data_IF_582524771412
#
_entry.id   IF_582524771412
#
_cell.length_a   1.000
_cell.length_b   1.000
_cell.length_c   1.000
_cell.angle_alpha   90.00
_cell.angle_beta   90.00
_cell.angle_gamma   90.00
#
_symmetry.space_group_name_H-M   'P 1'
#
loop_
_entity.id
_entity.type
_entity.pdbx_description
1 polymer ?
#
# COMPACT_ATOMS: atom_id res chain seq x y z
N UNK A 1 -86.73 15.99 -29.10
CA UNK A 1 -85.49 16.91 -28.44
C UNK A 1 -84.85 16.05 -27.22
N UNK A 2 -84.28 14.93 -27.17
CA UNK A 2 -83.33 14.50 -26.10
C UNK A 2 -82.80 15.65 -25.34
N UNK A 3 -83.73 15.63 -23.56
CA UNK A 3 -83.63 16.72 -23.07
C UNK A 3 -82.11 16.84 -22.82
N UNK A 4 -82.06 18.32 -22.71
CA UNK A 4 -80.47 18.31 -22.55
C UNK A 4 -79.50 17.71 -21.08
N UNK A 5 -80.70 17.92 -19.82
CA UNK A 5 -80.80 17.02 -18.62
C UNK A 5 -80.28 15.53 -18.83
N UNK A 6 -80.82 15.48 -19.82
CA UNK A 6 -80.76 13.32 -19.51
C UNK A 6 -79.22 13.12 -20.37
N UNK A 7 -78.66 13.99 -21.29
CA UNK A 7 -77.11 14.11 -22.17
C UNK A 7 -76.79 14.18 -20.90
N UNK A 8 -76.50 15.48 -20.19
CA UNK A 8 -75.79 15.77 -19.05
C UNK A 8 -75.80 14.25 -17.92
N UNK A 9 -76.87 13.86 -17.68
CA UNK A 9 -76.78 12.83 -16.66
C UNK A 9 -75.66 11.35 -17.29
N UNK A 10 -76.13 11.57 -18.28
CA UNK A 10 -75.22 10.29 -18.71
C UNK A 10 -73.52 10.78 -19.00
N UNK A 11 -73.46 11.76 -19.42
CA UNK A 11 -72.21 12.50 -19.21
C UNK A 11 -71.13 12.46 -18.12
N UNK A 12 -71.87 13.05 -17.42
CA UNK A 12 -71.92 13.27 -15.64
C UNK A 12 -71.48 11.61 -15.33
N UNK A 13 -72.29 10.65 -15.48
CA UNK A 13 -71.90 9.24 -15.16
C UNK A 13 -71.05 8.47 -15.80
N UNK A 14 -70.68 8.69 -17.33
CA UNK A 14 -69.56 8.65 -18.26
C UNK A 14 -68.34 9.46 -17.24
N UNK A 15 -68.06 10.19 -17.02
CA UNK A 15 -67.08 11.08 -16.29
C UNK A 15 -66.68 10.30 -15.08
N UNK A 16 -67.83 9.77 -13.98
CA UNK A 16 -67.90 9.43 -12.97
C UNK A 16 -67.31 7.78 -13.32
N UNK A 17 -67.61 7.22 -14.32
CA UNK A 17 -67.23 5.82 -14.52
C UNK A 17 -65.00 5.56 -14.78
N UNK A 18 -65.28 6.91 -15.46
CA UNK A 18 -64.34 6.94 -16.30
C UNK A 18 -63.11 7.52 -14.82
N UNK A 19 -63.63 8.05 -14.13
CA UNK A 19 -62.98 8.76 -12.62
C UNK A 19 -62.67 7.36 -11.82
N UNK A 20 -63.70 6.42 -11.96
CA UNK A 20 -63.49 4.76 -11.01
C UNK A 20 -62.79 4.12 -11.34
N UNK A 21 -62.72 4.44 -13.05
CA UNK A 21 -61.52 3.45 -13.57
C UNK A 21 -60.26 3.68 -13.76
N UNK A 22 -59.85 4.75 -13.45
CA UNK A 22 -59.09 5.60 -13.29
C UNK A 22 -58.26 5.47 -12.14
N UNK A 23 -59.28 5.80 -10.83
CA UNK A 23 -58.61 5.55 -9.65
C UNK A 23 -58.02 3.40 -9.45
N UNK A 24 -59.14 2.79 -10.06
CA UNK A 24 -58.91 1.30 -9.93
C UNK A 24 -58.00 0.86 -10.66
N UNK A 25 -57.49 1.37 -11.67
CA UNK A 25 -56.09 1.29 -12.32
C UNK A 25 -55.20 1.88 -11.87
N UNK A 26 -54.88 2.90 -10.99
CA UNK A 26 -54.11 3.28 -10.24
C UNK A 26 -53.85 2.34 -8.83
N UNK A 27 -54.88 2.17 -8.03
CA UNK A 27 -54.68 1.41 -6.89
C UNK A 27 -54.34 -0.36 -7.76
N UNK A 28 -54.41 -0.73 -8.82
CA UNK A 28 -53.98 -1.96 -9.06
C UNK A 28 -52.53 -1.83 -9.77
N UNK A 29 -52.13 -0.79 -9.75
CA UNK A 29 -50.36 -0.53 -10.30
C UNK A 29 -49.83 -0.42 -8.78
N UNK A 30 -50.03 0.16 -7.50
CA UNK A 30 -49.87 -0.04 -6.26
C UNK A 30 -49.59 -1.33 -6.02
N UNK A 31 -49.98 -2.19 -6.46
CA UNK A 31 -50.09 -3.89 -6.11
C UNK A 31 -48.73 -4.28 -6.27
N UNK A 32 -47.95 -3.73 -6.66
CA UNK A 32 -45.82 -4.20 -6.67
C UNK A 32 -45.22 -3.94 -5.26
N UNK A 33 -46.56 -3.09 -4.35
CA UNK A 33 -45.78 -2.30 -3.32
C UNK A 33 -45.36 -0.99 -3.12
N UNK A 34 -45.50 -0.40 -4.41
CA UNK A 34 -44.54 1.04 -4.65
C UNK A 34 -46.20 2.18 -5.01
N UNK A 35 -45.86 3.00 -4.31
CA UNK A 35 -47.12 4.48 -4.42
C UNK A 35 -46.52 4.70 -5.78
N UNK A 36 -45.54 4.84 -6.52
CA UNK A 36 -44.61 5.97 -7.04
C UNK A 36 -44.14 5.19 -8.19
N UNK A 37 -45.20 5.24 -9.06
CA UNK A 37 -44.18 5.18 -10.43
C UNK A 37 -43.91 6.18 -11.81
N UNK A 38 -44.47 7.42 -11.43
CA UNK A 38 -44.20 8.85 -12.27
C UNK A 38 -44.33 9.87 -11.39
N UNK A 39 -43.85 10.75 -11.84
CA UNK A 39 -43.26 12.05 -11.07
C UNK A 39 -44.69 12.63 -10.72
N UNK A 40 -45.72 12.64 -11.69
CA UNK A 40 -47.23 13.07 -11.43
C UNK A 40 -48.04 12.22 -10.04
N UNK A 41 -47.48 11.12 -9.27
CA UNK A 41 -48.28 10.61 -8.93
C UNK A 41 -47.75 11.32 -7.32
N UNK A 42 -46.75 11.67 -6.76
CA UNK A 42 -46.29 12.48 -5.88
C UNK A 42 -44.93 13.45 -6.01
N UNK A 43 -44.64 14.39 -6.76
CA UNK A 43 -43.64 14.95 -7.39
C UNK A 43 -42.18 15.61 -5.86
N UNK A 44 -43.07 15.50 -4.80
CA UNK A 44 -42.32 15.93 -3.46
C UNK A 44 -41.55 14.29 -3.42
N UNK A 45 -42.36 13.29 -3.17
CA UNK A 45 -41.92 11.82 -2.95
C UNK A 45 -40.59 11.64 -3.91
N UNK A 46 -41.29 11.73 -5.20
CA UNK A 46 -40.04 11.12 -6.36
C UNK A 46 -39.16 12.49 -6.23
N UNK A 47 -39.02 13.40 -5.70
CA UNK A 47 -37.94 14.13 -5.96
C UNK A 47 -36.90 13.56 -5.04
N UNK A 48 -37.74 12.85 -3.28
CA UNK A 48 -36.65 12.34 -2.53
C UNK A 48 -36.00 11.16 -3.04
N UNK A 49 -36.94 10.38 -3.88
CA UNK A 49 -36.97 8.95 -4.45
C UNK A 49 -35.42 9.11 -5.07
N UNK A 50 -35.67 10.02 -6.36
CA UNK A 50 -34.23 10.52 -7.25
C UNK A 50 -33.42 10.52 -6.41
N UNK A 51 -32.92 11.37 -5.67
CA UNK A 51 -31.84 11.53 -4.49
C UNK A 51 -31.31 10.50 -3.62
N UNK A 52 -32.23 9.92 -3.70
CA UNK A 52 -32.04 7.82 -2.62
C UNK A 52 -31.61 7.31 -3.38
N UNK A 53 -32.20 7.16 -4.92
CA UNK A 53 -31.92 6.27 -6.02
C UNK A 53 -30.41 6.33 -6.05
N UNK A 54 -29.95 7.69 -6.09
CA UNK A 54 -28.97 8.14 -6.89
C UNK A 54 -27.35 7.78 -5.92
N UNK A 55 -27.74 8.05 -4.48
CA UNK A 55 -26.82 7.97 -3.54
C UNK A 55 -26.61 6.56 -3.33
N UNK A 56 -27.94 5.27 -3.51
CA UNK A 56 -27.32 4.17 -3.61
C UNK A 56 -26.84 3.64 -4.31
N UNK A 57 -27.03 3.93 -5.77
CA UNK A 57 -26.18 3.74 -6.30
C UNK A 57 -24.45 3.92 -6.84
N UNK A 58 -24.29 5.06 -6.16
CA UNK A 58 -23.35 5.82 -5.61
C UNK A 58 -22.26 4.91 -4.20
N UNK A 59 -23.26 4.37 -3.87
CA UNK A 59 -22.79 3.72 -2.20
C UNK A 59 -22.67 2.39 -2.48
N UNK A 60 -23.52 1.76 -3.56
CA UNK A 60 -23.18 0.57 -3.87
C UNK A 60 -21.77 0.20 -5.09
N UNK A 61 -21.65 1.44 -5.77
CA UNK A 61 -20.08 1.46 -6.43
C UNK A 61 -18.40 1.52 -5.41
N UNK A 62 -18.83 2.61 -4.09
CA UNK A 62 -18.24 2.32 -2.49
C UNK A 62 -18.02 0.90 -2.34
N UNK A 63 -19.09 0.55 -2.20
CA UNK A 63 -18.84 -0.71 -1.41
C UNK A 63 -18.14 -1.64 -1.97
N UNK A 64 -18.66 -1.75 -3.61
CA UNK A 64 -17.66 -2.80 -4.59
C UNK A 64 -16.36 -2.67 -4.14
N UNK A 65 -15.80 -1.17 -4.31
CA UNK A 65 -14.45 -0.68 -4.02
C UNK A 65 -13.85 -0.54 -2.48
N UNK A 66 -14.91 -0.56 -2.02
CA UNK A 66 -14.03 -0.72 -0.50
C UNK A 66 -13.91 -2.64 -0.25
N UNK A 67 -14.85 -3.21 -0.64
CA UNK A 67 -14.58 -4.48 -0.72
C UNK A 67 -13.36 -5.42 -1.32
N UNK A 68 -13.03 -4.91 -2.80
CA UNK A 68 -11.80 -5.27 -3.42
C UNK A 68 -10.56 -4.26 -2.59
N UNK A 69 -10.66 -3.82 -1.97
CA UNK A 69 -9.50 -3.12 -0.99
C UNK A 69 -9.38 -3.61 -0.11
N UNK A 70 -10.67 -4.50 0.50
CA UNK A 70 -9.68 -5.72 1.41
C UNK A 70 -9.38 -6.70 0.99
N UNK A 71 -9.68 -7.47 -0.16
CA UNK A 71 -9.71 -8.06 -0.64
C UNK A 71 -7.84 -8.16 -1.07
N UNK A 72 -7.64 -6.96 -1.70
CA UNK A 72 -6.00 -7.09 -1.88
C UNK A 72 -5.17 -6.94 -0.51
N UNK A 73 -5.67 -6.29 0.79
CA UNK A 73 -5.10 -6.15 1.71
C UNK A 73 -5.17 -6.95 2.44
N UNK A 74 -5.64 -8.01 3.00
CA UNK A 74 -5.92 -9.25 3.16
C UNK A 74 -4.74 -10.35 2.15
N UNK A 75 -4.73 -10.15 0.95
CA UNK A 75 -3.61 -10.85 0.09
C UNK A 75 -2.04 -10.04 0.47
N UNK A 76 -1.92 -8.93 0.69
CA UNK A 76 -1.17 -7.94 1.03
C UNK A 76 -0.04 -8.58 2.70
N UNK A 77 -1.29 -8.64 3.85
CA UNK A 77 -1.37 -9.01 4.97
C UNK A 77 -0.49 -9.96 5.03
N UNK A 78 -1.40 -11.54 4.21
CA UNK A 78 -0.83 -12.89 4.20
C UNK A 78 0.62 -13.22 3.83
N UNK A 79 0.69 -11.95 2.81
CA UNK A 79 1.87 -12.44 2.08
C UNK A 79 3.28 -11.94 3.62
N UNK A 80 2.75 -10.41 3.82
CA UNK A 80 3.86 -9.91 4.53
C UNK A 80 3.75 -10.67 5.92
N UNK A 81 3.11 -11.37 6.29
CA UNK A 81 2.84 -12.24 7.18
C UNK A 81 4.44 -13.24 6.97
N UNK A 82 3.95 -13.92 6.08
CA UNK A 82 4.69 -15.09 5.87
C UNK A 82 6.54 -14.72 5.55
N UNK A 83 6.55 -13.31 5.36
CA UNK A 83 7.79 -12.44 5.12
C UNK A 83 8.58 -12.51 6.23
N UNK A 84 7.56 -11.94 6.83
CA UNK A 84 8.22 -11.68 8.27
C UNK A 84 8.44 -13.37 8.75
N UNK A 85 7.61 -14.44 8.90
CA UNK A 85 8.27 -15.25 9.38
C UNK A 85 9.35 -16.07 9.01
N UNK A 86 9.33 -15.77 7.57
CA UNK A 86 11.15 -16.31 6.89
C UNK A 86 12.03 -15.31 7.28
N UNK A 87 12.11 -14.00 7.72
CA UNK A 87 12.45 -12.64 8.29
C UNK A 87 13.25 -13.65 9.72
N UNK A 88 12.58 -13.96 10.27
CA UNK A 88 12.54 -14.65 11.85
C UNK A 88 13.57 -15.83 11.38
N UNK A 89 13.71 -16.67 11.04
CA UNK A 89 14.48 -17.74 9.83
C UNK A 89 15.41 -17.31 10.10
N UNK A 90 15.43 -16.67 8.99
CA UNK A 90 17.00 -16.10 8.20
C UNK A 90 17.55 -15.45 9.45
N UNK A 91 16.89 -14.37 10.19
CA UNK A 91 17.81 -14.11 11.24
C UNK A 91 18.32 -14.90 12.40
N UNK A 92 17.38 -16.27 12.72
CA UNK A 92 18.15 -17.02 13.68
C UNK A 92 19.14 -17.76 12.78
N UNK A 93 19.43 -18.26 11.71
CA UNK A 93 20.44 -18.59 11.01
C UNK A 93 21.33 -17.74 10.60
N UNK A 94 21.27 -16.50 10.44
CA UNK A 94 22.35 -15.42 10.73
C UNK A 94 22.85 -15.72 11.86
N UNK A 95 22.31 -15.72 13.02
CA UNK A 95 23.28 -15.98 14.06
C UNK A 95 23.87 -17.28 14.13
N UNK A 96 22.66 -18.24 13.85
CA UNK A 96 23.74 -19.51 13.98
C UNK A 96 25.16 -19.70 13.01
N UNK A 97 25.27 -19.05 12.42
CA UNK A 97 26.59 -18.81 11.52
C UNK A 97 27.37 -17.66 12.53
N UNK A 98 26.77 -16.54 12.91
CA UNK A 98 27.61 -15.72 13.62
C UNK A 98 28.47 -16.29 14.74
N UNK A 99 27.73 -17.47 15.59
CA UNK A 99 27.74 -18.07 16.91
C UNK A 99 28.15 -19.19 16.30
N UNK A 100 28.87 -20.04 14.82
CA UNK A 100 29.66 -21.15 14.97
C UNK A 100 30.82 -20.62 15.10
N UNK A 101 31.31 -20.85 16.28
CA UNK A 101 33.26 -21.12 16.43
C UNK A 101 34.00 -22.41 15.57
N UNK A 102 33.26 -23.71 15.16
CA UNK A 102 33.73 -23.67 14.76
C UNK A 102 34.41 -24.13 12.95
N UNK A 103 35.39 -24.39 13.22
CA UNK A 103 36.28 -24.98 11.92
C UNK A 103 35.58 -24.32 10.61
N UNK A 104 36.22 -23.41 9.37
CA UNK A 104 35.68 -22.58 8.74
C UNK A 104 35.62 -23.40 7.53
N UNK A 105 35.98 -24.53 7.32
CA UNK A 105 35.84 -25.54 6.53
C UNK A 105 35.01 -26.45 7.57
N UNK A 106 33.89 -26.62 8.43
CA UNK A 106 32.63 -27.79 8.53
C UNK A 106 31.70 -27.17 8.04
N UNK A 107 31.01 -28.34 7.18
CA UNK A 107 29.81 -28.53 6.40
C UNK A 107 28.67 -27.84 6.69
N UNK A 108 28.43 -27.09 8.14
CA UNK A 108 27.24 -26.06 8.42
C UNK A 108 27.28 -25.36 7.49
N UNK A 109 28.45 -24.27 7.38
CA UNK A 109 28.49 -22.79 6.85
C UNK A 109 27.29 -23.21 5.25
N UNK A 110 27.65 -23.95 4.46
CA UNK A 110 27.53 -24.26 3.23
C UNK A 110 25.98 -24.61 3.62
N UNK A 111 25.77 -25.47 4.30
CA UNK A 111 24.25 -25.95 5.14
C UNK A 111 22.96 -24.43 5.46
N UNK A 112 23.89 -23.73 6.08
CA UNK A 112 22.92 -22.80 6.51
C UNK A 112 23.07 -21.49 5.61
N UNK A 113 23.89 -21.61 4.59
CA UNK A 113 23.74 -20.89 3.33
C UNK A 113 22.60 -21.11 2.41
N UNK A 114 22.21 -22.54 2.35
CA UNK A 114 22.18 -23.18 1.11
C UNK A 114 20.27 -22.55 1.79
N UNK A 115 20.33 -23.13 3.22
CA UNK A 115 18.49 -22.96 3.95
C UNK A 115 18.65 -20.54 3.59
N UNK A 116 19.39 -20.41 4.23
CA UNK A 116 19.41 -19.00 3.54
C UNK A 116 19.21 -18.19 2.29
N UNK A 117 19.62 -18.95 1.25
CA UNK A 117 19.52 -19.06 -0.05
C UNK A 117 17.50 -19.80 -0.01
N UNK A 118 17.17 -20.47 0.81
CA UNK A 118 15.74 -20.65 -0.21
C UNK A 118 14.87 -20.01 0.19
N UNK A 119 15.67 -19.53 2.23
CA UNK A 119 14.67 -18.20 2.32
C UNK A 119 14.05 -17.03 1.37
N UNK A 120 15.12 -16.55 1.06
CA UNK A 120 15.32 -15.50 0.36
C UNK A 120 14.63 -15.64 -0.91
N UNK A 121 14.88 -16.89 -1.67
CA UNK A 121 13.66 -17.38 -2.76
C UNK A 121 12.38 -17.19 -2.58
N UNK A 122 11.80 -17.75 -1.29
CA UNK A 122 10.79 -17.79 -0.75
C UNK A 122 10.25 -16.16 -0.77
N UNK A 123 10.64 -15.57 0.31
CA UNK A 123 10.73 -14.08 0.14
C UNK A 123 10.48 -13.49 -1.78
N UNK A 124 11.09 -13.62 -2.68
CA UNK A 124 11.15 -13.11 -4.09
C UNK A 124 9.48 -13.70 -4.55
N UNK A 125 9.42 -14.81 -4.36
CA UNK A 125 8.05 -15.50 -4.50
C UNK A 125 6.95 -15.21 -3.69
N UNK A 126 7.03 -14.55 -2.86
CA UNK A 126 5.85 -13.94 -2.08
C UNK A 126 5.83 -12.34 -2.17
N UNK A 127 6.95 -11.78 -2.73
CA UNK A 127 6.89 -10.48 -3.67
C UNK A 127 6.29 -10.50 -5.02
N UNK A 128 6.36 -11.87 -5.75
CA UNK A 128 5.75 -11.98 -6.61
C UNK A 128 3.81 -12.72 -6.39
N UNK A 129 3.22 -12.58 -5.76
CA UNK A 129 2.18 -12.90 -5.35
C UNK A 129 1.18 -12.04 -6.02
N UNK A 130 0.11 -13.04 -6.32
CA UNK A 130 -1.00 -12.64 -7.56
C UNK A 130 -2.33 -12.52 -6.88
N UNK A 131 -2.85 -11.91 -7.08
CA UNK A 131 -4.30 -12.16 -6.73
C UNK A 131 -5.41 -11.72 -8.23
N UNK A 132 -5.69 -12.78 -8.63
CA UNK A 132 -6.24 -13.01 -10.09
C UNK A 132 -5.19 -12.94 -10.92
N UNK A 133 -5.00 -11.80 -12.09
CA UNK A 133 -4.09 -11.87 -13.68
C UNK A 133 -3.43 -11.01 -12.60
N UNK A 134 -3.22 -10.47 -11.43
CA UNK A 134 -2.88 -8.80 -10.92
C UNK A 134 -1.94 -9.56 -10.02
N UNK A 135 -0.34 -8.89 -10.05
CA UNK A 135 0.90 -9.20 -9.31
C UNK A 135 0.20 -7.92 -7.91
N UNK A 136 0.61 -8.45 -6.63
CA UNK A 136 0.06 -6.93 -5.36
C UNK A 136 0.69 -5.89 -4.94
N UNK A 137 2.43 -6.99 -5.33
CA UNK A 137 3.42 -5.77 -5.51
C UNK A 137 4.48 -5.15 -6.39
N UNK A 138 3.95 -4.97 -7.36
CA UNK A 138 4.02 -4.43 -8.93
C UNK A 138 3.09 -3.21 -9.50
N UNK A 139 2.51 -2.28 -8.12
CA UNK A 139 2.34 -1.06 -8.65
C UNK A 139 0.76 -1.37 -9.50
N UNK A 140 0.93 -0.20 -10.27
CA UNK A 140 -0.38 -0.11 -11.37
C UNK A 140 -0.22 -0.68 -12.46
N UNK A 141 1.82 -1.42 -12.65
CA UNK A 141 2.07 -2.44 -13.44
C UNK A 141 1.60 -3.90 -13.35
N UNK A 142 0.31 -4.01 -13.00
CA UNK A 142 0.17 -5.15 -12.40
C UNK A 142 0.22 -6.36 -13.67
N UNK A 143 0.28 -6.26 -14.79
CA UNK A 143 0.59 -7.32 -15.76
C UNK A 143 2.19 -7.87 -15.48
N UNK A 144 3.13 -7.20 -14.97
CA UNK A 144 4.49 -7.95 -15.03
C UNK A 144 4.87 -8.29 -13.80
N UNK A 145 5.80 -9.05 -14.15
CA UNK A 145 6.72 -10.01 -12.60
C UNK A 145 7.09 -8.87 -12.07
N UNK A 146 7.00 -8.52 -10.80
CA UNK A 146 8.02 -7.17 -10.06
C UNK A 146 8.85 -7.58 -9.50
N UNK A 147 9.69 -8.63 -9.60
CA UNK A 147 11.08 -9.57 -9.05
C UNK A 147 11.82 -10.24 -9.52
N UNK A 148 12.52 -9.78 -10.19
CA UNK A 148 13.65 -10.67 -10.92
C UNK A 148 14.98 -10.90 -10.03
N UNK A 149 15.93 -11.97 -10.17
CA UNK A 149 16.57 -12.45 -9.54
C UNK A 149 17.54 -12.51 -10.76
N UNK A 150 18.78 -11.88 -10.72
CA UNK A 150 20.08 -11.99 -11.39
C UNK A 150 20.29 -13.55 -11.41
N UNK A 151 20.95 -14.06 -12.87
CA UNK A 151 21.58 -15.47 -12.76
C UNK A 151 22.50 -15.68 -12.25
N UNK A 152 22.67 -16.77 -11.69
CA UNK A 152 24.07 -17.15 -10.13
C UNK A 152 25.33 -17.15 -11.03
N UNK A 153 25.16 -17.37 -12.79
CA UNK A 153 26.68 -17.13 -13.48
C UNK A 153 27.18 -15.69 -13.69
N UNK A 154 25.77 -14.66 -13.31
CA UNK A 154 26.32 -13.18 -13.47
C UNK A 154 26.47 -12.53 -12.27
N UNK A 155 27.67 -12.94 -11.44
CA UNK A 155 27.57 -12.12 -9.89
C UNK A 155 28.29 -10.97 -9.72
N UNK A 156 27.18 -10.08 -9.15
CA UNK A 156 27.28 -8.48 -9.63
C UNK A 156 28.06 -8.39 -8.04
N UNK A 157 29.01 -7.45 -8.55
CA UNK A 157 30.09 -7.02 -7.35
C UNK A 157 28.92 -5.59 -6.58
N UNK A 158 28.33 -5.35 -5.33
CA UNK A 158 27.49 -5.06 -4.35
C UNK A 158 28.53 -4.18 -3.03
N UNK A 159 28.32 -3.00 -3.04
CA UNK A 159 29.03 -1.91 -2.11
C UNK A 159 28.32 -3.11 -1.22
N UNK A 160 29.39 -2.99 0.05
CA UNK A 160 29.20 -3.53 1.50
C UNK A 160 28.84 -1.88 2.36
N UNK A 161 27.46 -1.98 3.20
CA UNK A 161 27.07 -1.17 4.03
C UNK A 161 27.16 -1.88 5.65
N UNK A 162 27.19 -0.70 6.28
CA UNK A 162 27.17 -1.28 7.92
C UNK A 162 25.73 -0.50 8.36
N UNK A 163 25.09 -1.63 8.70
CA UNK A 163 23.98 -0.80 9.58
C UNK A 163 24.54 -0.21 11.28
N UNK A 164 23.56 0.95 11.27
CA UNK A 164 23.54 1.56 12.32
C UNK A 164 22.48 1.43 13.01
N UNK A 165 22.49 1.23 14.84
CA UNK A 165 21.53 1.14 15.57
C UNK A 165 21.07 2.89 15.69
N UNK A 166 19.57 2.57 16.35
CA UNK A 166 18.88 3.92 16.18
C UNK A 166 20.01 5.23 17.57
N UNK A 167 20.70 4.89 18.31
CA UNK A 167 21.54 5.10 19.28
C UNK A 167 23.12 5.66 18.28
N UNK A 168 23.26 4.80 17.67
CA UNK A 168 24.70 5.21 16.46
C UNK A 168 23.84 5.99 15.33
N UNK A 169 22.67 6.09 14.97
CA UNK A 169 22.33 7.20 14.02
C UNK A 169 22.25 8.57 14.57
N UNK A 170 21.39 8.65 15.88
CA UNK A 170 21.29 10.21 16.99
C UNK A 170 22.77 10.70 17.12
N UNK A 171 23.93 10.12 17.03
CA UNK A 171 24.81 10.15 17.66
C UNK A 171 25.83 10.93 16.21
N UNK A 172 25.86 10.43 15.04
CA UNK A 172 26.23 10.47 13.73
C UNK A 172 25.04 11.38 13.27
N UNK A 173 24.49 11.30 13.40
CA UNK A 173 23.29 12.68 12.80
C UNK A 173 23.27 13.69 13.68
N UNK A 174 23.68 14.61 13.12
CA UNK A 174 23.24 16.32 13.71
C UNK A 174 21.91 16.52 14.26
N UNK A 175 21.42 16.45 15.33
CA UNK A 175 19.76 16.72 15.73
C UNK A 175 19.30 17.91 14.56
N UNK A 176 19.62 18.46 13.94
CA UNK A 176 18.88 19.68 13.45
C UNK A 176 18.06 18.83 12.29
N UNK A 177 18.76 17.88 11.54
CA UNK A 177 17.69 17.48 10.00
C UNK A 177 17.07 16.60 10.83
N UNK A 178 15.19 16.82 10.25
CA UNK A 178 14.12 16.15 10.72
C UNK A 178 14.02 15.42 9.13
N UNK A 179 14.50 15.40 8.32
CA UNK A 179 14.71 15.10 6.70
C UNK A 179 15.53 13.32 7.31
N UNK A 180 15.66 13.04 8.32
CA UNK A 180 16.99 11.49 8.67
C UNK A 180 15.95 10.57 9.40
N UNK A 181 14.38 10.75 9.42
CA UNK A 181 14.07 9.61 9.58
C UNK A 181 14.15 8.32 8.68
N UNK A 182 14.59 8.84 7.14
CA UNK A 182 15.06 7.30 6.43
C UNK A 182 16.14 7.69 6.12
N UNK A 183 17.37 8.49 6.70
CA UNK A 183 18.62 9.01 6.21
C UNK A 183 19.97 8.90 7.02
N UNK A 184 19.75 7.80 8.01
CA UNK A 184 21.25 7.46 8.70
C UNK A 184 21.15 6.39 9.11
N UNK A 185 20.27 4.82 9.01
CA UNK A 185 20.70 3.35 9.13
C UNK A 185 22.00 3.16 8.61
N UNK A 186 22.78 3.71 8.01
CA UNK A 186 23.87 3.17 6.90
C UNK A 186 24.94 3.71 6.57
N UNK A 187 26.21 3.05 6.91
CA UNK A 187 27.19 3.93 6.30
C UNK A 187 28.00 2.82 5.35
N UNK A 188 29.10 3.39 4.85
CA UNK A 188 29.64 2.66 3.60
C UNK A 188 31.05 2.16 4.42
N UNK A 189 31.08 0.41 3.59
CA UNK A 189 32.46 0.05 4.45
C UNK A 189 33.13 0.41 3.39
N UNK A 190 34.43 0.65 3.34
CA UNK A 190 35.65 0.75 2.91
C UNK A 190 37.03 -0.48 3.29
N UNK A 191 38.17 -0.76 2.57
CA UNK A 191 39.14 -1.42 2.69
C UNK A 191 40.30 -0.75 2.59
N UNK A 192 41.40 -0.54 3.59
CA UNK A 192 42.09 0.51 3.42
C UNK A 192 43.43 -0.80 3.14
N UNK A 193 44.46 -0.47 2.43
CA UNK A 193 45.76 -0.84 1.90
C UNK A 193 46.30 -1.78 2.95
N UNK A 194 45.91 -1.48 4.54
CA UNK A 194 46.46 -1.64 5.48
C UNK A 194 45.79 -3.16 6.26
N UNK A 195 44.93 -3.30 5.20
CA UNK A 195 43.85 -4.41 5.73
C UNK A 195 42.56 -4.65 6.82
N UNK A 196 42.53 -3.49 6.86
CA UNK A 196 41.56 -2.73 7.68
C UNK A 196 40.16 -2.45 7.39
N UNK A 197 39.27 -2.33 7.76
CA UNK A 197 38.00 -2.45 7.58
C UNK A 197 37.69 -0.55 7.91
N UNK A 198 37.16 0.39 6.67
CA UNK A 198 36.65 1.65 7.79
C UNK A 198 35.40 1.82 7.23
N UNK A 199 34.61 2.92 7.81
CA UNK A 199 33.28 3.33 7.49
C UNK A 199 33.51 4.22 7.30
N UNK A 200 32.36 5.12 6.07
CA UNK A 200 32.47 6.25 5.88
C UNK A 200 30.91 6.59 5.89
N UNK A 201 30.83 8.02 6.18
CA UNK A 201 29.63 8.45 6.54
C UNK A 201 29.28 9.72 5.08
N UNK A 202 28.56 9.46 4.42
CA UNK A 202 28.53 9.74 3.28
C UNK A 202 27.79 11.05 3.11
N UNK A 203 27.03 11.65 4.19
CA UNK A 203 26.72 13.13 4.08
C UNK A 203 27.57 14.03 4.81
N UNK A 204 28.74 13.40 5.73
CA UNK A 204 30.03 14.65 5.92
C UNK A 204 31.34 14.13 5.01
N UNK A 205 31.31 13.15 4.83
CA UNK A 205 32.36 12.85 3.65
C UNK A 205 33.45 11.99 5.05
N UNK A 206 33.23 11.98 6.59
CA UNK A 206 34.08 11.47 7.27
C UNK A 206 34.13 9.93 7.38
N UNK A 207 35.27 9.48 7.61
CA UNK A 207 35.82 7.80 7.76
C UNK A 207 35.87 8.08 9.14
N UNK A 208 35.82 6.57 9.73
CA UNK A 208 35.84 6.16 11.19
C UNK A 208 36.52 4.74 10.68
N UNK A 209 37.55 4.74 11.93
CA UNK A 209 37.86 3.22 12.35
C UNK A 209 36.32 2.10 12.56
N UNK A 210 36.35 1.15 12.54
CA UNK A 210 35.70 0.18 12.71
C UNK A 210 35.33 -0.03 14.85
N UNK A 211 35.80 0.09 15.44
CA UNK A 211 36.24 0.13 16.89
C UNK A 211 35.44 1.16 17.73
N UNK A 212 36.11 2.35 16.48
CA UNK A 212 35.29 3.74 17.02
C UNK A 212 33.45 3.40 16.79
N UNK A 213 32.99 3.35 15.97
CA UNK A 213 32.03 2.88 15.30
C UNK A 213 31.34 1.86 16.32
N UNK A 214 31.84 1.01 16.68
CA UNK A 214 31.23 -0.08 17.18
C UNK A 214 31.19 -0.10 18.58
N UNK A 215 32.00 0.63 19.28
CA UNK A 215 32.35 0.89 20.77
C UNK A 215 32.21 2.33 21.38
N UNK A 216 33.31 3.09 20.34
CA UNK A 216 34.01 4.24 20.29
C UNK A 216 33.43 5.50 21.32
N UNK A 217 31.57 5.32 20.23
CA UNK A 217 30.64 6.66 20.21
C UNK A 217 30.30 6.26 21.62
N UNK A 218 30.31 5.43 22.54
CA UNK A 218 29.98 4.69 23.70
C UNK A 218 30.47 5.78 24.72
N UNK A 219 31.94 5.87 24.35
CA UNK A 219 32.71 6.63 25.58
C UNK A 219 32.34 7.97 25.26
N UNK A 220 32.37 8.26 24.30
CA UNK A 220 31.68 9.81 23.98
C UNK A 220 30.37 10.36 24.55
N UNK A 221 29.49 9.02 24.64
CA UNK A 221 28.00 9.73 24.85
C UNK A 221 28.00 9.58 26.68
N UNK A 222 29.08 8.41 27.25
CA UNK A 222 29.52 8.54 28.67
C UNK A 222 30.02 9.95 29.31
N UNK A 223 31.01 10.23 28.21
CA UNK A 223 31.61 11.90 28.81
C UNK A 223 30.51 12.68 28.38
N UNK A 224 29.05 12.37 28.14
CA UNK A 224 28.12 13.38 28.06
C UNK A 224 27.96 14.04 26.73
N UNK A 225 28.80 13.59 25.58
CA UNK A 225 28.25 14.79 24.04
C UNK A 225 27.05 13.95 23.45
N UNK A 226 26.46 14.67 23.23
CA UNK A 226 24.96 13.71 22.61
C UNK A 226 24.82 13.81 21.00
N UNK A 227 26.13 14.57 20.30
CA UNK A 227 26.53 14.94 18.66
C UNK A 227 27.26 14.74 18.89
N UNK A 228 28.36 14.00 17.56
CA UNK A 228 29.01 13.94 16.67
C UNK A 228 29.81 15.43 16.85
N UNK A 229 28.95 16.45 16.30
CA UNK A 229 29.24 17.83 16.11
C UNK A 229 29.57 18.28 17.45
N UNK A 230 29.36 18.11 18.52
CA UNK A 230 29.59 18.49 19.69
C UNK A 230 30.57 18.08 20.43
N UNK A 231 31.03 17.11 20.20
CA UNK A 231 32.25 16.32 20.44
C UNK A 231 33.40 16.68 19.32
N UNK A 232 33.14 16.99 17.88
CA UNK A 232 34.28 17.87 17.56
C UNK A 232 34.32 19.14 18.06
N UNK A 233 33.29 19.92 18.16
CA UNK A 233 33.53 20.93 18.67
C UNK A 233 34.55 21.21 19.83
N UNK A 234 34.04 20.09 20.87
CA UNK A 234 34.95 19.82 21.91
C UNK A 234 36.71 19.59 21.59
N UNK A 235 37.35 19.27 20.60
CA UNK A 235 37.93 18.75 19.97
C UNK A 235 38.58 17.44 20.38
N UNK A 236 37.49 16.45 20.54
CA UNK A 236 37.69 15.02 20.15
C UNK A 236 38.26 14.76 19.11
N UNK A 237 38.69 13.39 18.95
CA UNK A 237 38.94 12.79 17.46
C UNK A 237 38.20 11.80 17.07
N UNK A 238 36.79 12.46 16.21
CA UNK A 238 35.98 11.46 16.39
C UNK A 238 36.14 10.52 14.97
N UNK A 239 36.86 11.31 13.99
CA UNK A 239 37.03 10.73 12.41
C UNK A 239 38.49 10.98 12.53
N UNK A 240 38.59 9.28 11.40
CA UNK A 240 40.46 9.74 10.97
C UNK A 240 40.70 10.13 9.79
N UNK A 241 39.43 10.37 8.84
CA UNK A 241 39.67 11.09 7.88
C UNK A 241 38.85 11.44 6.95
N UNK A 242 39.00 12.34 6.33
CA UNK A 242 37.64 13.24 5.38
C UNK A 242 37.80 13.00 3.98
N UNK A 243 36.80 12.55 2.92
CA UNK A 243 36.96 11.97 1.72
C UNK A 243 35.90 13.59 1.42
N UNK A 244 37.04 14.74 0.73
CA UNK A 244 36.72 15.66 0.44
C UNK A 244 35.70 15.30 -1.31
N UNK A 245 34.79 15.95 -1.10
CA UNK A 245 33.44 16.36 -2.23
C UNK A 245 32.17 15.29 -1.63
N UNK A 246 32.41 14.94 -0.54
CA UNK A 246 31.25 13.52 -0.42
C UNK A 246 30.74 14.50 0.83
N UNK A 247 29.54 15.39 0.26
CA UNK A 247 28.58 16.12 1.09
C UNK A 247 26.92 15.20 0.96
N UNK A 248 25.87 15.77 1.53
CA UNK A 248 24.23 15.98 1.24
C UNK A 248 23.68 16.19 -0.01
N UNK A 249 23.50 15.05 -0.85
CA UNK A 249 22.93 14.94 -1.96
C UNK A 249 24.49 15.42 -3.12
N UNK A 250 25.20 15.02 -2.56
CA UNK A 250 26.29 15.22 -3.65
C UNK A 250 26.36 13.77 -4.55
N UNK A 251 26.53 14.02 -5.87
CA UNK A 251 26.44 12.40 -7.07
C UNK A 251 27.80 11.45 -6.48
N UNK A 252 28.03 11.36 -5.48
CA UNK A 252 29.56 10.51 -4.75
C UNK A 252 28.77 8.84 -4.76
N UNK A 253 27.38 8.78 -4.69
CA UNK A 253 26.40 7.53 -4.76
C UNK A 253 26.34 7.26 -6.37
N UNK A 254 25.56 7.85 -6.90
CA UNK A 254 24.83 7.98 -7.44
C UNK A 254 26.50 7.97 -9.41
N UNK A 255 27.38 8.32 -8.30
CA UNK A 255 28.88 7.94 -9.86
C UNK A 255 29.52 6.32 -9.78
N UNK A 256 29.29 6.49 -8.64
CA UNK A 256 29.94 5.00 -7.73
C UNK A 256 29.21 3.72 -7.99
N UNK A 257 27.96 3.34 -7.67
CA UNK A 257 26.89 2.49 -7.88
C UNK A 257 25.94 2.85 -8.72
N UNK A 258 25.38 2.00 -8.93
CA UNK A 258 23.89 1.11 -9.30
C UNK A 258 22.23 1.84 -8.38
N UNK A 259 21.46 1.81 -8.41
CA UNK A 259 20.64 1.72 -7.62
C UNK A 259 20.41 0.52 -6.77
N UNK A 260 20.74 -0.46 -7.23
CA UNK A 260 20.78 -1.66 -6.89
C UNK A 260 22.16 -1.99 -5.65
N UNK A 261 22.80 -1.26 -5.77
CA UNK A 261 24.12 -1.16 -4.65
C UNK A 261 25.24 -1.78 -5.92
N UNK A 262 25.37 -1.94 -6.75
CA UNK A 262 26.21 -2.68 -8.12
C UNK A 262 27.09 -1.55 -8.12
N UNK A 263 28.56 -1.92 -8.04
CA UNK A 263 29.59 -0.83 -8.63
C UNK A 263 29.51 -0.46 -10.24
N UNK A 264 29.85 0.59 -10.54
CA UNK A 264 29.98 1.04 -11.98
C UNK A 264 31.10 0.65 -12.44
N UNK A 265 31.08 -0.75 -13.20
CA UNK A 265 32.56 -0.93 -14.07
C UNK A 265 32.46 -0.44 -15.39
N UNK A 266 32.51 1.11 -15.74
CA UNK A 266 32.86 1.74 -16.70
C UNK A 266 33.99 2.57 -16.87
N UNK A 267 35.24 1.83 -17.65
CA UNK A 267 36.27 3.02 -17.75
C UNK A 267 36.57 4.09 -18.36
N UNK A 268 35.06 4.53 -19.60
CA UNK A 268 35.34 5.11 -20.03
C UNK A 268 33.78 6.16 -19.81
N UNK A 269 33.12 5.77 -19.01
CA UNK A 269 31.66 6.83 -19.04
C UNK A 269 32.55 7.75 -17.36
N UNK A 270 33.70 6.91 -16.60
CA UNK A 270 33.51 7.15 -14.54
C UNK A 270 35.04 7.28 -14.76
N UNK A 271 36.09 8.03 -15.16
CA UNK A 271 37.73 7.87 -14.74
C UNK A 271 38.30 8.13 -13.37
N UNK A 272 38.52 6.71 -12.55
CA UNK A 272 38.76 7.22 -11.33
C UNK A 272 37.52 7.14 -10.36
N UNK A 273 36.11 6.19 -11.00
CA UNK A 273 35.01 5.97 -10.49
C UNK A 273 34.58 4.89 -10.13
N UNK A 274 34.00 4.33 -9.40
CA UNK A 274 33.14 2.62 -9.23
C UNK A 274 34.32 1.70 -8.86
N UNK A 275 34.48 0.82 -9.33
CA UNK A 275 35.65 -0.23 -9.24
C UNK A 275 37.06 0.30 -9.34
N UNK A 276 36.85 1.82 -10.06
CA UNK A 276 38.60 1.89 -9.96
C UNK A 276 38.60 2.86 -8.99
N UNK A 277 37.82 3.77 -8.14
CA UNK A 277 37.54 4.45 -6.90
C UNK A 277 38.94 4.33 -5.76
N UNK A 278 39.66 4.87 -5.31
CA UNK A 278 40.69 4.51 -4.71
C UNK A 278 40.94 6.25 -4.06
N UNK A 279 41.35 6.87 -2.44
CA UNK A 279 41.51 7.56 -1.81
C UNK A 279 42.19 7.39 -0.63
N UNK A 280 43.86 8.26 -1.50
CA UNK A 280 44.90 8.32 -0.36
C UNK A 280 45.16 9.05 0.23
N UNK A 281 44.12 10.05 0.08
CA UNK A 281 44.59 11.93 0.77
C UNK A 281 43.73 11.82 2.25
N UNK A 282 42.87 10.82 2.07
CA UNK A 282 41.68 10.75 3.02
C UNK A 282 42.12 10.53 4.69
N UNK A 283 42.73 9.48 4.85
CA UNK A 283 43.57 8.76 5.48
C UNK A 283 45.12 9.14 5.59
N UNK A 284 45.76 9.51 6.19
CA UNK A 284 47.36 9.83 6.32
C UNK A 284 47.71 7.69 5.99
N UNK A 285 48.83 7.91 4.48
CA UNK A 285 49.63 6.80 4.80
C UNK A 285 48.65 5.86 3.77
N UNK A 286 47.12 5.15 4.15
CA UNK A 286 46.39 4.72 3.81
C UNK A 286 45.51 4.53 2.67
N UNK A 287 45.38 3.83 1.40
CA UNK A 287 44.50 4.02 0.09
C UNK A 287 43.07 3.04 0.69
N UNK A 288 42.32 3.87 0.15
CA UNK A 288 41.07 3.55 1.04
C UNK A 288 40.63 2.98 -0.57
N UNK A 289 39.56 1.61 -0.59
CA UNK A 289 38.81 1.73 -2.09
C UNK A 289 37.66 0.92 -0.88
N UNK A 290 36.35 0.76 -2.44
CA UNK A 290 35.38 0.36 -2.12
C UNK A 290 34.87 -1.11 -0.88
N UNK A 291 34.24 -1.74 -0.19
CA UNK A 291 34.72 -2.95 0.25
C UNK A 291 33.30 -3.55 -0.50
N UNK A 292 33.01 -4.45 -1.21
CA UNK A 292 32.25 -5.05 -2.01
C UNK A 292 32.26 -6.32 -2.01
N UNK A 293 30.89 -7.34 -2.02
CA UNK A 293 30.98 -8.79 -2.08
C UNK A 293 29.65 -9.10 -3.36
N UNK A 294 30.20 -9.98 -4.12
CA UNK A 294 29.91 -10.60 -4.89
C UNK A 294 28.62 -11.42 -5.32
N UNK A 295 27.52 -11.07 -5.96
CA UNK A 295 26.49 -11.83 -5.24
C UNK A 295 24.97 -11.64 -6.50
N UNK A 296 24.32 -12.53 -6.40
CA UNK A 296 23.05 -12.31 -7.30
C UNK A 296 22.43 -10.88 -6.63
N UNK A 297 21.79 -10.11 -7.79
CA UNK A 297 20.95 -8.75 -7.18
C UNK A 297 19.83 -9.22 -7.66
N UNK A 298 18.34 -8.86 -6.78
CA UNK A 298 17.19 -8.64 -7.44
C UNK A 298 16.71 -7.39 -7.72
N UNK A 299 15.67 -7.05 -9.52
CA UNK A 299 15.80 -5.99 -9.48
C UNK A 299 13.52 -5.70 -9.43
N UNK A 300 13.53 -5.02 -9.60
CA UNK A 300 12.22 -4.12 -9.25
C UNK A 300 11.63 -3.96 -10.29
N UNK A 301 10.79 -4.15 -11.41
CA UNK A 301 10.24 -3.92 -12.74
C UNK A 301 8.68 -3.63 -12.52
N UNK A 302 8.47 -3.68 -11.39
CA UNK A 302 6.72 -3.04 -11.04
C UNK A 302 6.75 -1.24 -11.50
N UNK A 303 6.06 -0.74 -11.41
CA UNK A 303 5.67 0.56 -11.66
C UNK A 303 5.18 1.10 -9.99
N UNK A 304 6.04 2.47 -9.35
CA UNK A 304 5.89 2.98 -8.48
C UNK A 304 4.37 4.01 -7.74
N UNK A 305 3.42 3.74 -8.88
CA UNK A 305 2.11 3.81 -8.86
C UNK A 305 1.11 3.57 -7.73
N UNK A 306 0.72 4.01 -6.89
CA UNK A 306 -0.33 3.61 -5.83
C UNK A 306 -1.47 3.31 -6.35
N UNK A 307 -2.23 2.35 -6.26
CA UNK A 307 -3.84 1.76 -6.73
C UNK A 307 -4.22 2.65 -5.55
N UNK A 308 -5.77 3.46 -6.03
CA UNK A 308 -6.26 4.29 -5.06
C UNK A 308 -7.49 3.49 -5.04
N UNK A 309 -8.33 3.16 -4.31
CA UNK A 309 -9.75 2.49 -3.92
C UNK A 309 -10.72 3.67 -3.45
N UNK A 310 -11.58 4.37 -4.18
CA UNK A 310 -12.40 5.39 -3.87
C UNK A 310 -13.19 5.05 -2.51
N UNK A 311 -13.54 5.42 -1.46
CA UNK A 311 -14.59 5.39 -0.34
C UNK A 311 -15.83 6.61 -0.07
N UNK A 312 -15.62 7.75 -1.02
CA UNK A 312 -16.14 8.75 -1.25
C UNK A 312 -16.26 9.51 -2.28
N UNK A 313 -17.16 10.72 -2.82
CA UNK A 313 -17.23 11.70 -3.67
C UNK A 313 -16.04 12.80 -3.26
N UNK A 314 -14.72 12.82 -3.82
CA UNK A 314 -13.84 13.66 -3.70
C UNK A 314 -12.78 13.32 -4.29
N UNK A 315 -11.69 13.76 -4.49
CA UNK A 315 -9.95 13.99 -5.09
C UNK A 315 -9.62 12.34 -3.94
N UNK A 316 -9.41 11.75 -4.47
CA UNK A 316 -8.54 10.81 -4.09
C UNK A 316 -7.49 11.22 -3.00
N UNK A 317 -7.18 10.54 -2.24
CA UNK A 317 -6.19 11.15 -0.91
C UNK A 317 -5.57 10.01 -1.11
N UNK A 318 -4.52 10.26 -1.57
CA UNK A 318 -3.36 9.34 -2.10
C UNK A 318 -2.55 8.52 -0.52
N UNK A 319 -2.98 9.18 0.58
CA UNK A 319 -2.15 8.94 1.70
C UNK A 319 -3.09 8.13 2.11
N UNK A 320 -4.64 7.80 2.43
CA UNK A 320 -5.63 7.58 2.90
C UNK A 320 -6.41 6.80 2.15
N UNK A 321 -6.23 6.50 0.25
CA UNK A 321 -6.97 5.74 0.02
C UNK A 321 -5.94 4.31 -1.30
N UNK A 322 -4.89 4.39 -0.54
CA UNK A 322 -4.38 3.58 -1.16
C UNK A 322 -4.06 2.09 -1.25
N UNK A 323 -4.58 1.55 -1.23
CA UNK A 323 -4.72 -0.21 -0.99
C UNK A 323 -3.21 -1.02 -1.21
N UNK A 324 -2.58 -0.96 -2.78
CA UNK A 324 -1.27 -1.39 -2.52
C UNK A 324 0.18 -0.90 -1.74
N UNK A 325 0.95 -1.59 -1.59
CA UNK A 325 2.16 -1.14 -1.33
C UNK A 325 3.24 -1.92 -2.46
N UNK A 326 4.75 -0.74 -3.14
CA UNK A 326 5.04 -1.08 -3.91
C UNK A 326 5.92 -1.84 -3.39
N UNK A 327 7.49 -2.10 -4.82
CA UNK A 327 8.21 -2.96 -3.63
C UNK A 327 9.08 -1.62 -2.98
N UNK A 328 9.33 -0.88 -2.63
CA UNK A 328 10.03 0.47 -2.16
C UNK A 328 9.21 0.28 -0.54
N UNK A 329 8.13 0.22 -0.68
CA UNK A 329 6.98 -0.25 0.70
C UNK A 329 7.44 -1.60 1.30
N UNK A 330 7.33 -2.44 0.63
CA UNK A 330 8.00 -3.73 1.50
C UNK A 330 9.24 -4.18 1.65
N UNK A 331 10.32 -3.54 0.63
CA UNK A 331 11.96 -3.90 0.92
C UNK A 331 12.35 -2.86 1.53
N UNK A 332 11.74 -1.75 1.63
CA UNK A 332 12.38 -0.15 2.14
C UNK A 332 13.26 0.82 0.73
N UNK A 333 14.25 1.47 1.55
CA UNK A 333 15.28 1.65 0.93
C UNK A 333 16.46 1.57 1.79
N UNK A 334 17.64 1.48 0.76
CA UNK A 334 19.23 1.68 1.62
C UNK A 334 19.75 2.68 1.33
N UNK A 335 21.23 2.79 1.80
CA UNK A 335 21.84 4.23 0.81
C UNK A 335 22.24 3.88 -0.54
N UNK A 336 22.38 3.46 -0.93
CA UNK A 336 22.21 3.28 -2.90
C UNK A 336 20.95 3.56 -3.72
N UNK A 337 19.90 3.94 -2.47
CA UNK A 337 18.64 3.93 -3.60
C UNK A 337 17.78 5.25 -2.73
N UNK A 338 18.60 5.78 -1.69
CA UNK A 338 17.78 6.84 -1.53
C UNK A 338 17.82 8.61 -1.93
N UNK A 339 17.11 9.17 -1.68
CA UNK A 339 16.80 10.39 -2.08
C UNK A 339 17.97 11.28 -2.55
N UNK A 340 19.11 11.27 -1.36
CA UNK A 340 20.20 11.73 -0.93
C UNK A 340 21.48 11.01 -1.62
N UNK A 341 20.91 10.10 -2.66
CA UNK A 341 22.52 9.29 -3.46
C UNK A 341 22.47 9.92 -4.17
N UNK A 342 22.42 11.36 -4.85
CA UNK A 342 22.03 12.26 -6.34
C UNK A 342 21.30 11.85 -7.27
N UNK A 343 20.74 10.90 -7.29
CA UNK A 343 19.73 10.12 -8.05
C UNK A 343 18.62 11.05 -8.07
N UNK A 344 17.56 10.95 -9.00
CA UNK A 344 16.41 11.70 -9.10
C UNK A 344 15.63 10.81 -7.83
N UNK A 345 15.11 12.18 -7.43
CA UNK A 345 14.50 11.38 -6.58
C UNK A 345 13.25 9.97 -6.55
N UNK A 346 13.21 9.62 -7.53
CA UNK A 346 11.69 9.07 -8.32
C UNK A 346 12.75 7.47 -8.74
N UNK A 347 13.24 7.50 -8.27
CA UNK A 347 14.42 5.83 -8.64
C UNK A 347 15.27 4.85 -7.56
N UNK A 348 14.05 5.10 -6.64
CA UNK A 348 14.29 3.83 -5.22
C UNK A 348 14.45 2.24 -5.88
N UNK A 349 15.29 1.39 -5.70
CA UNK A 349 15.27 0.15 -5.95
C UNK A 349 14.44 -1.03 -5.88
N UNK A 350 14.13 -0.38 -4.89
CA UNK A 350 12.36 -1.17 -4.26
C UNK A 350 12.72 -2.64 -3.70
N UNK A 351 14.34 -2.86 -3.65
CA UNK A 351 15.04 -4.61 -3.94
C UNK A 351 15.94 -4.60 -2.32
N UNK A 352 16.22 -3.33 -1.43
CA UNK A 352 17.70 -2.91 -0.94
C UNK A 352 17.03 -4.45 0.27
N UNK A 353 16.34 -4.38 1.07
CA UNK A 353 16.18 -5.55 2.13
C UNK A 353 16.77 -6.87 1.16
N UNK A 354 16.11 -7.13 0.03
CA UNK A 354 16.13 -8.84 -0.74
C UNK A 354 17.79 -8.71 -1.06
N UNK A 355 18.49 -7.64 -1.96
CA UNK A 355 19.34 -7.58 -2.05
C UNK A 355 21.08 -7.28 -0.94
N UNK A 356 20.16 -6.88 0.56
CA UNK A 356 20.81 -7.19 1.96
C UNK A 356 20.83 -8.37 2.41
N UNK A 357 20.27 -9.35 2.80
CA UNK A 357 19.73 -10.28 2.88
C UNK A 357 20.66 -11.04 1.79
N UNK A 358 20.83 -11.30 0.40
CA UNK A 358 21.98 -11.34 -0.36
C UNK A 358 23.38 -11.49 0.02
N UNK A 359 23.66 -10.17 0.62
CA UNK A 359 24.99 -10.11 1.30
C UNK A 359 25.45 -10.71 2.39
N UNK A 360 24.21 -10.76 3.02
CA UNK A 360 24.37 -11.84 4.32
C UNK A 360 24.79 -13.02 3.93
N UNK A 361 23.54 -13.30 3.33
CA UNK A 361 23.85 -15.10 2.73
C UNK A 361 25.37 -15.52 1.90
N UNK A 362 25.77 -13.90 1.33
CA UNK A 362 27.31 -14.21 -0.15
C UNK A 362 28.47 -14.12 1.37
N UNK A 363 28.36 -13.77 2.37
CA UNK A 363 29.12 -13.32 3.46
C UNK A 363 29.36 -14.88 4.32
N UNK A 364 28.18 -15.35 4.65
CA UNK A 364 27.76 -16.70 5.18
C UNK A 364 28.57 -17.74 4.36
N UNK A 365 28.52 -17.86 2.72
CA UNK A 365 28.94 -18.52 2.26
C UNK A 365 30.71 -18.15 2.09
N UNK A 366 31.41 -17.24 2.60
CA UNK A 366 32.77 -16.85 2.42
C UNK A 366 33.18 -17.37 4.24
N UNK A 367 32.28 -17.68 5.07
CA UNK A 367 32.75 -18.04 6.58
C UNK A 367 33.15 -17.06 7.31
N UNK A 368 32.63 -15.60 6.92
CA UNK A 368 33.01 -14.55 7.47
C UNK A 368 32.22 -14.46 9.11
N UNK A 369 32.89 -15.06 10.42
CA UNK A 369 31.92 -15.19 11.45
C UNK A 369 31.64 -13.55 11.88
N UNK A 370 32.97 -13.06 11.78
CA UNK A 370 33.16 -11.79 12.49
C UNK A 370 32.20 -10.54 11.70
N UNK A 371 32.35 -10.68 10.63
CA UNK A 371 31.71 -9.75 9.81
C UNK A 371 29.76 -10.04 9.86
N UNK A 372 29.64 -11.46 10.08
CA UNK A 372 27.91 -11.38 10.86
C UNK A 372 27.31 -11.35 12.37
N UNK A 373 28.69 -11.59 12.78
CA UNK A 373 28.46 -11.03 14.30
C UNK A 373 27.96 -9.99 14.58
N UNK A 374 28.87 -8.75 13.84
CA UNK A 374 28.79 -7.28 14.02
C UNK A 374 27.97 -6.71 13.04
N UNK A 375 27.76 -6.85 12.15
CA UNK A 375 26.84 -6.65 10.43
C UNK A 375 26.29 -7.11 10.42
N UNK A 376 26.12 -8.80 9.94
CA UNK A 376 25.00 -9.72 9.30
C UNK A 376 23.80 -9.46 10.74
N UNK A 377 23.94 -9.65 11.33
CA UNK A 377 22.92 -10.06 12.46
C UNK A 377 21.89 -8.33 12.69
N UNK A 378 22.76 -7.27 12.58
CA UNK A 378 21.93 -5.99 12.59
C UNK A 378 21.31 -5.88 11.29
N UNK A 379 21.79 -6.30 10.49
CA UNK A 379 21.41 -6.41 8.81
C UNK A 379 20.26 -7.21 8.56
N UNK A 380 20.13 -8.66 9.31
CA UNK A 380 18.75 -9.43 9.70
C UNK A 380 17.76 -8.48 10.39
N UNK A 381 18.17 -7.76 11.20
CA UNK A 381 17.23 -6.87 12.05
C UNK A 381 16.48 -6.01 11.13
N UNK A 382 17.01 -5.09 10.78
CA UNK A 382 16.64 -4.00 9.76
C UNK A 382 15.57 -4.54 8.82
N UNK A 383 15.66 -5.51 8.24
CA UNK A 383 15.08 -6.59 7.27
C UNK A 383 13.85 -6.94 7.62
N UNK A 384 14.00 -7.41 9.19
CA UNK A 384 12.84 -7.28 9.78
C UNK A 384 11.85 -6.65 10.10
N UNK A 385 12.60 -5.54 10.55
CA UNK A 385 11.91 -4.21 11.11
C UNK A 385 11.41 -3.57 9.79
N UNK A 386 11.88 -3.37 8.60
CA UNK A 386 11.11 -3.06 7.25
C UNK A 386 9.62 -3.61 7.24
N UNK A 387 9.86 -4.76 7.23
CA UNK A 387 9.08 -5.60 6.89
C UNK A 387 7.60 -5.57 7.84
N UNK A 388 7.81 -5.70 9.06
CA UNK A 388 7.10 -5.43 10.27
C UNK A 388 6.49 -4.02 9.86
N UNK A 389 7.27 -2.61 9.70
CA UNK A 389 6.12 -1.45 9.62
C UNK A 389 5.11 -1.19 8.48
N UNK A 390 5.73 -2.33 7.02
CA UNK A 390 4.72 -2.13 6.09
C UNK A 390 3.62 -3.07 6.53
N UNK A 391 3.72 -4.54 7.17
CA UNK A 391 2.64 -5.19 7.80
C UNK A 391 1.75 -4.69 9.06
N UNK A 392 2.53 -3.61 9.97
CA UNK A 392 1.62 -2.83 10.86
C UNK A 392 0.92 -2.10 9.58
N UNK A 393 0.85 -1.12 9.07
CA UNK A 393 0.33 0.23 8.11
C UNK A 393 -0.12 -0.55 7.24
N UNK A 394 -0.32 -1.90 6.75
CA UNK A 394 -1.24 -2.19 6.10
C UNK A 394 -2.61 -3.04 7.04
N UNK A 395 -1.60 -3.24 8.67
CA UNK A 395 -3.11 -3.62 9.50
C UNK A 395 -3.80 -2.21 9.78
N UNK A 396 -3.33 -1.26 9.71
CA UNK A 396 -3.80 0.31 10.31
C UNK A 396 -4.86 0.42 9.11
N UNK A 397 -4.47 0.15 7.75
CA UNK A 397 -5.46 0.15 7.26
C UNK A 397 -6.74 -0.71 6.48
N UNK A 398 -6.47 -1.50 6.64
CA UNK A 398 -7.06 -2.95 6.81
C UNK A 398 -8.56 -2.38 7.60
N UNK A 399 -8.24 -2.30 8.79
CA UNK A 399 -9.37 -1.84 9.88
C UNK A 399 -10.09 -0.67 9.61
N UNK A 400 -9.46 0.57 8.45
CA UNK A 400 -10.39 1.63 8.38
C UNK A 400 -11.24 0.77 7.23
N UNK A 401 -10.81 0.50 6.49
CA UNK A 401 -11.68 -0.19 5.20
C UNK A 401 -12.79 -0.94 5.72
N UNK A 402 -12.83 -2.10 6.96
CA UNK A 402 -13.38 -2.97 7.58
C UNK A 402 -14.09 -1.77 8.19
N UNK A 403 -13.90 -0.60 8.61
CA UNK A 403 -14.54 0.12 9.24
C UNK A 403 -15.50 1.09 8.57
N UNK A 404 -15.16 1.73 7.19
CA UNK A 404 -15.92 1.97 6.01
C UNK A 404 -16.95 0.98 5.57
N UNK A 405 -16.43 -0.32 5.25
CA UNK A 405 -17.60 -1.28 5.04
C UNK A 405 -18.94 -1.26 6.24
N UNK A 406 -18.42 -1.07 7.14
CA UNK A 406 -19.87 -1.20 8.27
C UNK A 406 -20.70 0.16 7.68
N UNK A 407 -19.76 1.31 8.12
CA UNK A 407 -20.42 2.75 7.69
C UNK A 407 -21.09 2.56 6.06
N UNK A 408 -20.82 2.20 5.14
CA UNK A 408 -21.19 2.56 3.68
C UNK A 408 -22.54 0.95 3.68
N UNK A 409 -22.18 -0.04 4.71
CA UNK A 409 -23.23 -0.83 4.89
C UNK A 409 -25.09 -0.12 5.67
N UNK A 410 -24.53 0.48 6.87
CA UNK A 410 -25.19 1.13 7.81
C UNK A 410 -25.97 2.83 6.57
N UNK A 411 -25.38 3.03 6.07
CA UNK A 411 -25.78 4.29 5.07
C UNK A 411 -26.76 3.36 3.61
N UNK A 412 -26.26 2.04 3.27
CA UNK A 412 -27.23 1.62 2.28
C UNK A 412 -28.18 1.06 3.08
N UNK A 413 -28.65 1.02 4.35
CA UNK A 413 -29.92 0.54 5.08
C UNK A 413 -30.53 1.38 5.41
N UNK A 414 -30.01 2.45 6.16
CA UNK A 414 -30.98 4.21 6.00
C UNK A 414 -31.08 4.71 4.73
N UNK A 415 -30.81 4.69 3.31
CA UNK A 415 -30.88 5.00 2.04
C UNK A 415 -31.91 3.88 1.61
N UNK A 416 -31.89 2.56 1.80
CA UNK A 416 -32.75 1.76 1.23
C UNK A 416 -34.24 2.03 2.57
N UNK A 417 -34.28 2.25 3.62
CA UNK A 417 -35.42 2.25 4.35
C UNK A 417 -36.07 3.48 3.92
N UNK A 418 -35.15 5.21 3.83
CA UNK A 418 -35.75 6.23 3.14
C UNK A 418 -36.17 5.60 1.96
N UNK A 419 -35.90 4.93 0.91
CA UNK A 419 -36.93 5.01 -0.51
C UNK A 419 -38.14 3.89 0.32
N UNK A 420 -38.06 3.13 0.88
CA UNK A 420 -39.39 2.14 1.08
C UNK A 420 -40.31 3.05 1.88
N UNK A 421 -39.68 4.72 2.65
CA UNK A 421 -40.58 5.31 3.02
C UNK A 421 -41.31 6.44 2.43
N UNK A 422 -40.71 6.61 1.19
CA UNK A 422 -40.59 7.32 0.53
C UNK A 422 -42.29 6.48 -0.69
N UNK A 423 -41.24 5.69 -1.02
CA UNK A 423 -41.92 4.86 -2.09
C UNK A 423 -43.32 3.44 -1.93
N UNK A 424 -42.93 3.27 0.05
CA UNK A 424 -43.89 2.03 0.03
C UNK A 424 -44.90 2.04 0.18
N UNK A 425 -46.00 1.33 0.19
CA UNK A 425 -48.03 1.53 -0.06
C UNK A 425 -47.68 0.65 1.27
N UNK A 426 -49.09 0.92 2.12
CA UNK A 426 -49.29 -0.03 3.02
C UNK A 426 -50.38 -0.91 2.13
N UNK A 427 -49.75 -2.00 2.14
CA UNK A 427 -50.54 -3.16 1.30
C UNK A 427 -52.13 -3.41 1.98
N UNK A 428 -52.23 -3.35 3.18
CA UNK A 428 -53.07 -3.86 4.02
C UNK A 428 -53.98 -2.59 3.97
N UNK A 429 -53.94 -1.44 3.60
CA UNK A 429 -54.66 -0.33 3.29
C UNK A 429 -54.67 -0.37 2.05
N UNK A 430 -53.91 -0.42 1.29
CA UNK A 430 -54.37 -0.59 -0.27
C UNK A 430 -55.41 -1.68 -0.58
N UNK A 431 -55.70 -2.95 0.12
CA UNK A 431 -56.03 -4.08 0.04
C UNK A 431 -57.39 -3.42 0.58
N UNK A 432 -57.58 -2.58 1.50
CA UNK A 432 -59.19 -2.61 2.08
C UNK A 432 -59.92 -1.35 0.83
N UNK A 433 -58.58 -0.23 0.19
CA UNK A 433 -59.00 0.39 -0.58
C UNK A 433 -59.56 -0.30 -1.80
N UNK A 434 -59.06 -1.09 -2.68
CA UNK A 434 -59.35 -2.12 -3.86
C UNK A 434 -60.62 -2.46 -3.43
N UNK A 435 -60.77 -3.08 -2.20
CA UNK A 435 -62.09 -3.62 -2.01
C UNK A 435 -63.45 -2.54 -2.02
N UNK A 436 -63.15 -1.40 -1.35
CA UNK A 436 -64.20 -0.63 -1.62
C UNK A 436 -64.68 0.12 -2.85
N UNK A 437 -63.41 -0.07 -3.78
CA UNK A 437 -63.18 0.72 -4.83
C UNK A 437 -64.28 -0.24 -6.00
N UNK A 438 -63.78 -1.24 -5.59
CA UNK A 438 -64.86 -2.64 -6.80
C UNK A 438 -66.27 -2.48 -6.11
N UNK A 439 -66.26 -2.82 -5.09
CA UNK A 439 -67.63 -2.17 -4.40
C UNK A 439 -68.48 -1.45 -5.07
N UNK A 440 -67.82 0.17 -5.19
CA UNK A 440 -67.92 1.50 -5.61
C UNK A 440 -68.10 1.39 -7.21
N UNK A 441 -67.58 0.45 -7.50
CA UNK A 441 -67.94 0.38 -8.82
C UNK A 441 -68.73 -0.59 -9.82
N UNK A 442 -68.99 -1.39 -9.08
CA UNK A 442 -70.18 -2.35 -8.93
C UNK A 442 -71.74 -2.01 -8.75
N UNK A 443 -70.98 -1.00 -7.62
CA UNK A 443 -72.74 -0.15 -6.98
C UNK A 443 -73.02 0.88 -8.32
N UNK A 444 -72.08 1.47 -8.76
CA UNK A 444 -72.13 2.45 -9.79
C UNK A 444 -72.47 1.50 -11.25
N UNK A 445 -72.28 0.31 -11.51
CA UNK A 445 -72.60 -0.22 -12.53
C UNK A 445 -73.96 -0.26 -12.22
N UNK A 446 -74.48 -1.14 -11.53
CA UNK A 446 -75.89 -1.35 -10.87
C UNK A 446 -76.92 -0.41 -11.37
N UNK A 447 -76.12 1.15 -10.58
CA UNK A 447 -77.17 1.93 -10.55
C UNK A 447 -77.25 2.65 -12.21
N UNK A 448 -75.53 2.96 -12.76
CA UNK A 448 -76.28 3.06 -14.42
C UNK A 448 -77.12 2.33 -15.19
N UNK A 449 -77.08 1.41 -14.54
CA UNK A 449 -78.19 0.44 -15.65
C UNK A 449 -79.78 0.84 -15.17
N UNK A 450 -79.97 1.36 -13.83
CA UNK A 450 -80.99 2.27 -13.72
C UNK A 450 -81.56 3.41 -14.36
N UNK A 451 -80.30 4.29 -14.32
CA UNK A 451 -80.42 5.65 -14.97
C UNK A 451 -80.53 6.03 -16.42
N UNK A 452 -79.98 4.95 -16.92
CA UNK A 452 -80.34 4.76 -18.81
C UNK A 452 -81.56 4.40 -18.56
N UNK A 453 -82.00 5.26 -19.19
CA UNK A 453 -83.83 5.56 -19.36
C UNK A 453 -84.01 4.43 -20.06
N UNK A 454 -84.92 3.21 -19.73
CA UNK A 454 -86.15 2.99 -20.15
C UNK A 454 -86.43 3.22 -21.32
N UNK A 455 -86.20 2.92 -22.68
CA UNK A 455 -86.44 3.17 -23.67
C UNK A 455 -87.94 3.33 -24.02
N UNK A 456 -88.38 4.35 -24.60
CA UNK A 456 -90.12 4.57 -24.50
C UNK A 456 -90.74 3.34 -24.72
N UNK A 457 -90.77 1.89 -25.26
CA UNK A 457 -91.08 0.72 -25.33
C UNK A 457 -91.57 0.41 -24.35
N UNK A 458 -91.12 1.02 -22.85
CA UNK A 458 -91.07 0.04 -21.65
C UNK A 458 -91.68 0.62 -20.82
N UNK A 459 -92.69 2.19 -21.22
CA UNK A 459 -93.89 3.12 -20.42
C UNK A 459 -94.90 2.87 -21.46
N UNK A 460 -94.94 1.54 -22.53
CA UNK A 460 -96.26 1.37 -22.87
C UNK A 460 -96.67 -0.43 -22.93
N UNK A 461 -96.67 -0.63 -21.75
CA UNK A 461 -97.43 -1.52 -21.12
C UNK A 461 -98.38 -1.52 -20.17
#
# INVERSE_FOLDING_TARGET
MVRISSNYMVRRYQHDLNALDYTKSKLMEQGDGSKLHRPSDNSVDYSRYLRYDVSEGENDRYQASVQAGISWMNSTQTSLSAMEDIQKTFKAKTIQGANDDKDEKSGDWPAIAREMKANIEQIVSLGNTQLGDRYVFSGQADLKQPFLMSSEADLKKRGVTKSLDDRQTAFFTSASDNDSADFLHQMLSLEGSDGKTYYMNTLTGNVYTKEFVQDGYKDLIAKGYKTEADAIAAGETTFVGNVAGVTKGSGFIKDNFKNTGELINDPVAAPGKGENWSNTAAVPGVTLKFSYVRQQLVTYQGDRRYISMVKQNGSTEPSADTVNKTGVDIFGRDLFDDKNSGRVPDDPSGTAMVNNMLTVYAKTKACDAHWLSSDGVTLADVANQVTLQAHTETGSRSGLYTDMKSILTDHKENITRDITTATGTDVAELATKMMQQQTIMSMSLSMGARILPLSLVDYLR
#
